data_IF_209149920342
#
_entry.id   IF_209149920342
#
_cell.length_a   1.000
_cell.length_b   1.000
_cell.length_c   1.000
_cell.angle_alpha   90.00
_cell.angle_beta   90.00
_cell.angle_gamma   90.00
#
_symmetry.space_group_name_H-M   'P 1'
#
loop_
_entity.id
_entity.type
_entity.pdbx_description
1 polymer ?
#
# COMPACT_ATOMS: atom_id res chain seq x y z
N UNK A 1 -11.48 21.19 -10.79
CA UNK A 1 -10.85 19.91 -11.80
C UNK A 1 -11.59 18.68 -10.80
N UNK A 2 -11.62 18.30 -9.65
CA UNK A 2 -11.43 17.53 -8.65
C UNK A 2 -13.22 16.88 -9.24
N UNK A 3 -13.87 17.27 -9.45
CA UNK A 3 -15.66 16.77 -9.94
C UNK A 3 -15.41 16.26 -11.31
N UNK A 4 -14.34 16.48 -12.30
CA UNK A 4 -14.25 15.98 -13.96
C UNK A 4 -13.44 14.46 -13.94
N UNK A 5 -14.32 13.89 -14.58
CA UNK A 5 -13.75 12.35 -14.47
C UNK A 5 -12.20 12.60 -15.47
N UNK A 6 -11.21 12.05 -15.12
CA UNK A 6 -10.32 11.90 -15.77
C UNK A 6 -10.07 12.42 -17.81
N UNK A 7 -10.74 11.55 -18.10
CA UNK A 7 -11.19 11.57 -19.43
C UNK A 7 -11.94 12.80 -20.35
N UNK A 8 -12.52 13.55 -19.27
CA UNK A 8 -13.05 14.39 -19.23
C UNK A 8 -12.36 15.90 -19.33
N UNK A 9 -11.31 15.30 -18.11
CA UNK A 9 -9.71 16.76 -18.21
C UNK A 9 -9.25 16.51 -19.30
N UNK A 10 -8.93 15.34 -19.71
CA UNK A 10 -7.78 15.27 -20.92
C UNK A 10 -8.51 15.43 -22.52
N UNK A 11 -9.69 16.19 -22.40
CA UNK A 11 -10.74 16.01 -23.68
C UNK A 11 -10.11 18.05 -23.17
N UNK A 12 -11.04 17.82 -22.58
CA UNK A 12 -10.36 19.65 -22.62
C UNK A 12 -8.96 20.20 -22.36
N UNK A 13 -7.98 20.07 -22.03
CA UNK A 13 -6.74 19.46 -22.33
C UNK A 13 -6.15 19.80 -23.50
N UNK A 14 -6.90 18.64 -24.40
CA UNK A 14 -6.69 18.58 -25.91
C UNK A 14 -7.15 19.71 -26.68
N UNK A 15 -8.73 20.08 -26.42
CA UNK A 15 -9.18 21.11 -26.63
C UNK A 15 -8.36 22.53 -27.12
N UNK A 16 -8.02 22.46 -25.76
CA UNK A 16 -7.38 24.17 -25.59
C UNK A 16 -5.56 24.08 -25.58
N UNK A 17 -5.38 22.65 -26.73
CA UNK A 17 -3.71 22.61 -27.27
C UNK A 17 -2.91 22.61 -26.27
N UNK A 18 -3.09 21.51 -25.01
CA UNK A 18 -2.36 21.75 -24.08
C UNK A 18 -1.03 20.82 -24.54
N UNK A 19 0.37 20.99 -24.61
CA UNK A 19 1.01 19.95 -25.15
C UNK A 19 1.66 18.47 -23.88
N UNK A 20 0.47 18.61 -23.29
CA UNK A 20 0.77 17.24 -22.21
C UNK A 20 -0.63 16.62 -22.03
N UNK A 21 -1.17 16.95 -22.81
CA UNK A 21 -3.03 16.03 -22.84
C UNK A 21 -3.00 14.91 -22.81
N UNK A 22 -1.93 14.38 -23.85
CA UNK A 22 -1.58 12.77 -23.71
C UNK A 22 -0.53 11.90 -23.14
N UNK A 23 0.25 13.07 -22.31
CA UNK A 23 0.83 12.27 -21.58
C UNK A 23 0.57 11.44 -20.39
N UNK A 24 1.72 10.41 -19.95
CA UNK A 24 1.07 9.17 -19.22
C UNK A 24 1.06 9.56 -17.80
N UNK A 25 0.71 9.29 -17.36
CA UNK A 25 0.54 9.83 -15.56
C UNK A 25 2.06 9.35 -15.22
N UNK A 26 3.03 9.89 -14.50
CA UNK A 26 3.90 9.16 -13.33
C UNK A 26 3.44 8.00 -12.55
N UNK A 27 3.78 7.15 -12.76
CA UNK A 27 3.89 5.37 -12.48
C UNK A 27 4.86 5.36 -11.52
N UNK A 28 5.60 6.50 -10.80
CA UNK A 28 7.01 5.68 -9.97
C UNK A 28 7.54 7.10 -8.94
N UNK A 29 8.59 6.76 -8.60
CA UNK A 29 9.11 8.22 -7.77
C UNK A 29 10.56 8.47 -9.00
N UNK A 30 10.05 10.02 -9.61
CA UNK A 30 10.69 10.39 -10.71
C UNK A 30 12.64 10.27 -10.60
N UNK A 31 13.29 10.18 -9.41
CA UNK A 31 14.39 10.21 -8.94
C UNK A 31 14.98 9.11 -9.42
N UNK A 32 14.45 7.81 -9.33
CA UNK A 32 14.60 6.10 -9.71
C UNK A 32 14.47 6.03 -11.03
N UNK A 33 13.86 6.69 -11.50
CA UNK A 33 14.14 6.16 -13.32
C UNK A 33 13.22 5.18 -13.70
N UNK A 34 13.10 4.88 -14.64
CA UNK A 34 12.46 3.80 -15.49
C UNK A 34 12.97 2.03 -14.79
N UNK A 35 13.43 2.09 -13.26
CA UNK A 35 14.06 1.08 -12.89
C UNK A 35 12.44 0.37 -11.73
N UNK A 36 12.48 -1.37 -11.93
CA UNK A 36 11.82 -1.64 -10.96
C UNK A 36 12.36 -1.24 -9.70
N UNK A 37 11.00 -0.67 -8.73
CA UNK A 37 11.56 -0.36 -7.37
C UNK A 37 12.05 -1.61 -6.98
N UNK A 38 11.86 -2.65 -6.81
CA UNK A 38 12.29 -3.72 -5.87
C UNK A 38 13.69 -3.90 -6.23
N UNK A 39 14.07 -3.40 -7.64
CA UNK A 39 15.51 -4.25 -7.59
C UNK A 39 16.43 -3.02 -7.46
N UNK A 40 15.86 -1.93 -7.22
CA UNK A 40 16.56 -0.52 -6.76
C UNK A 40 16.72 -0.37 -5.53
N UNK A 41 16.08 -0.86 -4.46
CA UNK A 41 16.20 -1.19 -3.18
C UNK A 41 17.40 -2.31 -3.22
N UNK A 42 17.13 -3.18 -3.57
CA UNK A 42 17.90 -4.54 -3.61
C UNK A 42 19.09 -4.31 -3.15
N UNK A 43 19.42 -3.00 -4.03
CA UNK A 43 21.07 -2.53 -4.05
C UNK A 43 21.45 -1.94 -2.83
N UNK A 44 20.71 -1.76 -1.75
CA UNK A 44 20.87 -0.83 -0.83
C UNK A 44 20.34 -1.53 0.72
N UNK A 45 19.39 -2.45 0.43
CA UNK A 45 18.69 -2.92 1.39
C UNK A 45 19.09 -4.56 1.54
N UNK A 46 19.51 -4.92 2.45
CA UNK A 46 20.19 -6.38 2.60
C UNK A 46 18.30 -7.49 2.92
N UNK A 47 18.55 -8.34 1.82
CA UNK A 47 17.17 -9.56 2.08
C UNK A 47 16.92 -10.17 3.16
N UNK A 48 16.55 -9.80 4.16
CA UNK A 48 16.51 -11.13 5.41
C UNK A 48 15.09 -11.85 5.11
N UNK A 49 14.92 -12.81 4.28
CA UNK A 49 13.94 -13.53 4.35
C UNK A 49 13.58 -14.22 5.37
N UNK A 50 11.98 -14.23 5.68
CA UNK A 50 11.14 -14.14 7.29
C UNK A 50 9.47 -14.92 6.52
N UNK A 51 8.94 -15.56 7.93
CA UNK A 51 7.71 -16.26 7.32
C UNK A 51 6.50 -14.93 7.03
N UNK A 52 5.88 -15.26 6.55
CA UNK A 52 4.48 -14.48 6.19
C UNK A 52 3.53 -15.41 7.42
N UNK A 53 2.62 -15.04 8.09
CA UNK A 53 2.14 -15.62 9.29
C UNK A 53 0.96 -14.85 8.88
N UNK A 54 -0.62 -15.51 8.93
CA UNK A 54 -2.03 -14.98 9.10
C UNK A 54 -2.17 -15.25 10.91
N UNK A 55 -3.37 -14.58 11.12
CA UNK A 55 -4.04 -14.17 12.18
C UNK A 55 -4.03 -15.27 13.34
N UNK A 56 -4.26 -16.65 13.12
CA UNK A 56 -3.64 -18.13 13.83
C UNK A 56 -1.96 -18.05 14.08
N UNK A 57 -1.42 -17.41 13.63
CA UNK A 57 0.21 -17.62 13.88
C UNK A 57 0.51 -18.91 12.74
N UNK A 58 -0.59 -19.38 11.53
CA UNK A 58 0.20 -20.07 10.82
C UNK A 58 0.90 -19.47 9.61
N UNK A 59 2.39 -19.97 9.34
CA UNK A 59 3.09 -19.81 8.20
C UNK A 59 2.53 -20.36 7.02
N UNK A 60 2.16 -19.15 5.98
CA UNK A 60 1.49 -19.23 4.81
C UNK A 60 2.18 -18.80 3.51
N UNK A 61 3.62 -17.89 3.82
CA UNK A 61 4.36 -17.93 2.68
C UNK A 61 5.71 -17.66 3.58
N UNK A 62 6.80 -17.27 2.55
CA UNK A 62 7.82 -16.24 2.63
C UNK A 62 8.36 -15.10 2.44
N UNK A 63 8.75 -13.76 3.23
CA UNK A 63 8.88 -12.75 2.43
C UNK A 63 10.35 -12.54 1.84
N UNK A 64 10.80 -11.44 1.48
CA UNK A 64 12.16 -11.37 1.24
C UNK A 64 12.77 -10.47 2.25
N UNK A 65 12.03 -9.84 3.06
CA UNK A 65 12.73 -8.95 3.80
C UNK A 65 11.49 -7.69 4.10
N UNK A 66 11.32 -7.60 5.49
CA UNK A 66 10.26 -6.71 5.74
C UNK A 66 10.33 -5.02 5.34
N UNK A 67 11.65 -4.83 4.67
CA UNK A 67 11.87 -3.48 4.23
C UNK A 67 10.93 -3.47 3.18
N UNK A 68 10.74 -4.54 2.27
CA UNK A 68 10.06 -4.60 0.93
C UNK A 68 8.80 -4.59 0.87
N UNK A 69 7.88 -4.38 1.86
CA UNK A 69 6.53 -4.28 2.17
C UNK A 69 6.10 -3.32 3.26
N UNK A 70 4.70 -2.60 2.77
CA UNK A 70 4.04 -1.32 3.20
C UNK A 70 2.79 -1.90 4.44
N UNK A 71 2.13 -1.62 5.03
CA UNK A 71 1.27 -2.02 5.67
C UNK A 71 -0.10 -1.71 4.86
N UNK A 72 -0.54 -2.41 4.72
CA UNK A 72 -2.02 -2.31 3.50
C UNK A 72 -1.22 -2.70 2.71
N UNK A 73 -0.58 -2.92 2.58
CA UNK A 73 0.07 -3.63 1.16
C UNK A 73 -0.31 -4.69 0.83
N UNK A 74 -1.08 -5.17 -0.82
CA UNK A 74 -1.84 -6.11 -1.62
C UNK A 74 -1.01 -6.70 -2.46
N UNK A 75 -0.48 -6.13 -2.84
CA UNK A 75 0.50 -6.83 -4.26
C UNK A 75 1.56 -7.34 -3.59
N UNK A 76 2.18 -8.63 -4.70
CA UNK A 76 3.47 -8.82 -4.39
C UNK A 76 3.85 -9.74 -3.38
N UNK A 77 2.48 -10.21 -2.53
CA UNK A 77 2.88 -11.00 -1.12
C UNK A 77 3.17 -12.47 -1.82
N UNK A 78 2.94 -13.04 -2.80
CA UNK A 78 3.51 -14.43 -3.13
C UNK A 78 2.17 -15.65 -2.31
N UNK A 79 1.59 -15.11 -1.99
CA UNK A 79 0.75 -16.07 -1.63
C UNK A 79 -0.60 -16.43 -2.02
N UNK A 80 -0.87 -15.39 -3.18
CA UNK A 80 -2.65 -16.25 -3.79
C UNK A 80 -2.53 -17.51 -3.86
N UNK A 81 -4.71 -17.81 -3.66
CA UNK A 81 -5.29 -18.98 -3.41
C UNK A 81 -5.06 -19.36 -2.29
N UNK A 82 -4.28 -18.85 -1.12
CA UNK A 82 -4.39 -19.54 0.00
C UNK A 82 -5.15 -18.99 1.29
N UNK A 83 -5.92 -19.92 1.56
CA UNK A 83 -6.78 -19.04 2.39
C UNK A 83 -6.63 -19.13 4.34
N UNK A 84 -7.43 -18.22 4.91
CA UNK A 84 -7.49 -18.12 6.45
C UNK A 84 -8.21 -19.70 6.82
N UNK A 85 -7.46 -19.89 8.19
CA UNK A 85 -7.87 -21.52 8.43
C UNK A 85 -9.49 -20.73 9.56
N UNK A 86 -10.28 -21.37 8.71
CA UNK A 86 -11.55 -20.93 10.37
C UNK A 86 -12.60 -19.77 9.31
N UNK A 87 -11.97 -19.25 8.37
CA UNK A 87 -13.43 -18.58 7.31
C UNK A 87 -14.69 -19.26 7.07
N UNK A 88 -15.22 -19.16 7.77
CA UNK A 88 -16.66 -19.34 7.60
C UNK A 88 -17.47 -19.71 6.14
N UNK A 89 -17.90 -20.89 5.95
CA UNK A 89 -18.33 -21.40 4.20
C UNK A 89 -19.50 -20.00 3.68
N UNK A 90 -19.26 -19.11 3.19
CA UNK A 90 -20.01 -18.02 2.80
C UNK A 90 -19.69 -16.69 2.60
N UNK A 91 -18.09 -16.66 3.20
CA UNK A 91 -17.51 -14.90 2.92
C UNK A 91 -16.69 -15.46 1.57
N UNK A 92 -16.72 -14.07 1.04
CA UNK A 92 -16.20 -14.18 -0.64
C UNK A 92 -14.84 -14.81 -0.38
N UNK A 93 -14.81 -15.82 -1.33
CA UNK A 93 -14.08 -16.85 -1.37
C UNK A 93 -12.86 -16.98 -1.74
N UNK A 94 -12.47 -15.25 -2.12
CA UNK A 94 -11.39 -15.09 -2.87
C UNK A 94 -10.70 -13.53 -2.60
N UNK A 95 -11.15 -13.19 -0.67
CA UNK A 95 -10.79 -11.94 -0.50
C UNK A 95 -9.38 -12.17 -0.36
N UNK A 96 -8.90 -10.89 -0.91
CA UNK A 96 -7.42 -10.73 -1.01
C UNK A 96 -6.25 -10.74 0.08
N UNK A 97 -5.56 -10.53 0.10
CA UNK A 97 -4.48 -10.62 1.53
C UNK A 97 -3.67 -9.16 1.58
N UNK A 98 -3.78 -8.52 3.00
CA UNK A 98 -3.29 -7.37 3.23
C UNK A 98 -2.01 -7.67 4.15
N UNK A 99 -1.41 -6.74 3.88
CA UNK A 99 0.22 -6.61 5.21
C UNK A 99 -0.65 -5.20 6.12
N UNK A 100 -1.07 -6.23 7.35
CA UNK A 100 -1.02 -5.78 8.57
C UNK A 100 -0.64 -5.53 9.30
N UNK A 101 0.47 -6.05 9.81
CA UNK A 101 1.68 -6.10 10.75
C UNK A 101 3.19 -6.15 10.10
N UNK A 102 4.12 -5.50 10.53
CA UNK A 102 5.60 -5.86 10.93
C UNK A 102 5.78 -6.32 11.96
N UNK A 103 6.49 -7.81 12.41
CA UNK A 103 7.20 -7.77 13.69
C UNK A 103 8.90 -7.80 13.60
N UNK A 104 9.84 -6.66 13.76
CA UNK A 104 11.04 -6.76 13.77
C UNK A 104 11.57 -7.72 14.58
N UNK A 105 11.59 -7.90 15.94
CA UNK A 105 12.20 -8.45 16.96
C UNK A 105 12.39 -10.07 16.01
N UNK A 106 11.03 -10.84 15.34
CA UNK A 106 10.87 -12.28 15.25
C UNK A 106 10.89 -12.04 13.71
N UNK A 107 11.27 -10.93 12.57
CA UNK A 107 11.17 -11.22 11.62
C UNK A 107 10.21 -11.54 10.56
N UNK A 108 9.28 -11.30 10.88
CA UNK A 108 7.63 -12.06 10.87
C UNK A 108 7.04 -10.59 10.09
N UNK A 109 6.11 -10.80 9.13
CA UNK A 109 5.09 -10.39 7.91
C UNK A 109 3.79 -10.98 8.63
N UNK A 110 2.80 -10.49 8.81
CA UNK A 110 1.76 -10.55 9.55
C UNK A 110 0.60 -9.99 8.51
N UNK A 111 -0.18 -11.22 7.66
CA UNK A 111 -1.02 -10.53 6.99
C UNK A 111 -2.53 -11.05 7.02
N UNK A 112 -3.84 -9.83 6.64
CA UNK A 112 -5.06 -10.41 6.65
C UNK A 112 -5.58 -10.47 5.86
N UNK A 113 -6.51 -11.02 5.76
CA UNK A 113 -7.55 -11.58 4.78
C UNK A 113 -8.71 -11.01 4.49
N UNK A 114 -9.06 -9.77 3.25
CA UNK A 114 -10.07 -8.86 3.43
C UNK A 114 -9.85 -8.15 3.86
N UNK A 115 -10.14 -6.85 3.00
CA UNK A 115 -10.17 -5.01 3.18
C UNK A 115 -10.56 -4.64 4.83
N UNK A 116 -11.71 -4.95 5.82
CA UNK A 116 -12.54 -4.57 7.27
C UNK A 116 -12.10 -5.27 7.79
N UNK A 117 -10.81 -6.07 7.97
CA UNK A 117 -10.18 -6.23 9.09
C UNK A 117 -9.61 -5.82 10.00
N UNK A 118 -9.88 -5.79 11.55
CA UNK A 118 -9.40 -4.54 12.36
C UNK A 118 -8.02 -4.74 12.32
N UNK A 119 -7.20 -5.16 12.43
CA UNK A 119 -5.91 -4.91 12.05
C UNK A 119 -5.30 -4.19 11.38
N UNK A 120 -6.19 -3.95 10.16
CA UNK A 120 -6.13 -2.91 8.85
C UNK A 120 -6.61 -1.69 9.41
N UNK A 121 -7.11 -1.13 10.35
CA UNK A 121 -7.83 -0.41 10.56
C UNK A 121 -7.82 0.56 12.01
N UNK A 122 -7.54 1.74 12.15
CA UNK A 122 -6.76 2.33 13.35
C UNK A 122 -8.13 3.88 13.49
N UNK A 123 -8.00 3.60 14.76
CA UNK A 123 -9.33 4.88 15.45
C UNK A 123 -8.72 6.26 15.83
N UNK A 124 -7.46 6.20 15.56
CA UNK A 124 -6.92 7.93 15.64
C UNK A 124 -5.29 7.52 15.28
N UNK A 125 -5.40 8.73 14.94
CA UNK A 125 -3.89 9.11 14.28
C UNK A 125 -3.04 10.61 14.57
N UNK A 126 -1.99 10.05 15.16
CA UNK A 126 -1.15 11.00 16.09
C UNK A 126 -0.10 11.58 15.28
N UNK A 127 -0.19 13.06 14.51
CA UNK A 127 0.79 13.40 13.79
C UNK A 127 1.73 14.40 14.44
N UNK A 128 3.02 14.28 14.33
CA UNK A 128 4.28 15.47 14.69
C UNK A 128 4.68 16.39 13.32
N UNK A 129 5.49 17.23 13.77
CA UNK A 129 6.18 18.00 12.93
C UNK A 129 5.31 18.21 11.57
N UNK A 130 4.18 18.37 11.80
CA UNK A 130 3.06 18.32 10.13
C UNK A 130 3.87 20.18 9.76
N UNK A 131 3.97 20.72 8.58
CA UNK A 131 4.17 21.71 7.94
C UNK A 131 2.95 22.32 6.98
N UNK A 132 2.84 23.36 7.23
CA UNK A 132 1.17 24.01 7.23
C UNK A 132 1.80 24.73 5.97
N UNK A 133 0.67 24.70 4.70
CA UNK A 133 1.36 25.47 3.59
C UNK A 133 0.83 26.95 3.69
N UNK A 134 -0.34 27.36 4.91
CA UNK A 134 -0.67 28.60 4.73
C UNK A 134 0.17 29.37 6.57
N UNK A 135 1.50 28.69 6.60
CA UNK A 135 2.49 29.02 7.76
C UNK A 135 2.17 28.67 9.20
N UNK A 136 0.67 28.62 9.51
CA UNK A 136 0.09 28.19 10.40
C UNK A 136 -0.96 27.34 10.79
N UNK A 137 -1.26 26.04 11.73
CA UNK A 137 -2.37 25.01 11.93
C UNK A 137 -3.63 25.72 11.84
N UNK A 138 -4.43 25.32 11.18
CA UNK A 138 -5.92 25.49 11.13
C UNK A 138 -6.74 25.58 12.43
N UNK A 139 -7.53 26.14 12.82
CA UNK A 139 -8.07 26.13 14.09
C UNK A 139 -8.54 24.55 14.28
N UNK A 140 -8.49 24.23 16.07
CA UNK A 140 -8.69 23.12 16.27
C UNK A 140 -10.39 22.66 15.84
N UNK A 141 -10.40 21.29 15.08
CA UNK A 141 -12.33 21.47 14.75
C UNK A 141 -11.94 20.11 13.90
N UNK A 142 -13.34 19.44 13.68
CA UNK A 142 -13.26 18.56 13.01
C UNK A 142 -13.34 18.88 11.25
N UNK A 143 -12.25 18.03 10.92
CA UNK A 143 -11.79 18.28 9.52
C UNK A 143 -11.83 16.61 8.74
#
# INVERSE_FOLDING_TARGET
MGELHKTEVRRIAAEIGLPNAKKKDSTGICFIGERPFRDFLNRYIAKEPGPIKDPSGRTIGQHVGLSFYTLGQRQGLGIGGIREKGAQKGGNEHEPWFVARKDMATNTLWVVQGHDHPWLLSPALDAADASWCAGEPPASGDY
#
